data_IF_945769263431
#
_entry.id   IF_945769263431
#
_cell.length_a   1.000
_cell.length_b   1.000
_cell.length_c   1.000
_cell.angle_alpha   90.00
_cell.angle_beta   90.00
_cell.angle_gamma   90.00
#
_symmetry.space_group_name_H-M   'P 1'
#
loop_
_entity.id
_entity.type
_entity.pdbx_description
1 polymer ?
#
# COMPACT_ATOMS: atom_id res chain seq x y z
N UNK A 1 16.90 5.04 25.53
CA UNK A 1 15.74 4.17 25.58
C UNK A 1 14.57 4.34 25.33
N UNK A 2 13.81 5.34 25.34
CA UNK A 2 12.26 5.04 25.26
C UNK A 2 12.24 5.91 23.58
N UNK A 3 12.96 6.35 23.03
CA UNK A 3 12.71 6.85 21.37
C UNK A 3 13.26 4.77 21.16
N UNK A 4 13.71 4.47 21.29
CA UNK A 4 14.51 3.18 20.37
C UNK A 4 13.09 2.47 20.76
N UNK A 5 12.64 2.05 21.88
CA UNK A 5 11.36 1.53 21.94
C UNK A 5 9.93 1.95 21.26
N UNK A 6 10.19 3.69 21.53
CA UNK A 6 8.85 3.98 20.25
C UNK A 6 9.07 3.89 19.14
N UNK A 7 10.13 4.31 18.40
CA UNK A 7 10.23 3.56 16.53
C UNK A 7 10.10 1.93 16.50
N UNK A 8 10.63 1.25 17.75
CA UNK A 8 10.36 -0.01 16.88
C UNK A 8 8.70 -0.77 17.05
N UNK A 9 8.07 0.20 18.07
CA UNK A 9 6.60 0.11 18.27
C UNK A 9 5.82 0.33 17.20
N UNK A 10 6.10 1.96 16.72
CA UNK A 10 5.88 2.51 15.71
C UNK A 10 5.71 1.74 14.12
N UNK A 11 7.21 1.10 14.06
CA UNK A 11 7.64 0.09 12.76
C UNK A 11 6.85 -0.85 12.50
N UNK A 12 6.64 -1.82 13.74
CA UNK A 12 6.43 -2.95 13.92
C UNK A 12 4.52 -2.60 13.95
N UNK A 13 4.07 -1.47 14.27
CA UNK A 13 2.33 -1.46 14.34
C UNK A 13 2.22 -0.78 12.30
N UNK A 14 3.25 -0.16 11.92
CA UNK A 14 3.03 0.19 10.84
C UNK A 14 2.94 -0.83 9.34
N UNK A 15 4.08 -1.98 9.84
CA UNK A 15 4.01 -3.08 8.95
C UNK A 15 2.44 -3.95 9.10
N UNK A 16 2.01 -4.52 10.83
CA UNK A 16 1.11 -5.17 10.83
C UNK A 16 0.07 -4.11 10.54
N UNK A 17 -0.68 -3.11 10.36
CA UNK A 17 -1.78 -1.87 9.85
C UNK A 17 -1.44 -2.52 8.26
N UNK A 18 -0.20 -2.56 7.61
CA UNK A 18 0.21 -2.35 6.32
C UNK A 18 -0.77 -3.96 6.04
N UNK A 19 -0.28 -4.74 7.11
CA UNK A 19 -0.76 -5.97 6.39
C UNK A 19 -2.71 -6.24 6.77
N UNK A 20 -2.84 -5.51 7.67
CA UNK A 20 -4.21 -5.72 7.57
C UNK A 20 -5.22 -5.03 6.15
N UNK A 21 -4.75 -3.33 6.23
CA UNK A 21 -5.14 -2.93 5.28
C UNK A 21 -5.25 -3.52 4.16
N UNK A 22 -3.58 -3.92 3.29
CA UNK A 22 -3.88 -4.13 1.91
C UNK A 22 -3.20 -5.57 2.08
N UNK A 23 -2.57 -6.16 2.96
CA UNK A 23 -2.45 -7.64 2.66
C UNK A 23 -3.67 -8.39 2.57
N UNK A 24 -5.03 -8.03 3.59
CA UNK A 24 -5.90 -8.48 3.68
C UNK A 24 -6.74 -8.50 2.49
N UNK A 25 -6.86 -6.92 1.84
CA UNK A 25 -7.35 -7.16 0.37
C UNK A 25 -6.81 -7.79 -0.39
N UNK A 26 -5.49 -8.13 -1.01
CA UNK A 26 -4.85 -8.84 -1.49
C UNK A 26 -5.02 -10.18 -1.63
N UNK A 27 -5.28 -11.18 -0.39
CA UNK A 27 -5.46 -12.27 -0.01
C UNK A 27 -7.13 -12.50 -0.20
N UNK A 28 -7.94 -11.76 0.17
CA UNK A 28 -9.33 -11.59 0.32
C UNK A 28 -9.92 -11.51 -1.27
N UNK A 29 -9.38 -11.02 -2.24
CA UNK A 29 -9.54 -10.66 -3.60
C UNK A 29 -9.06 -12.27 -4.33
N UNK A 30 -8.18 -12.46 -4.28
CA UNK A 30 -7.31 -13.72 -4.71
C UNK A 30 -8.39 -15.26 -4.21
N UNK A 31 -8.33 -15.03 -3.01
CA UNK A 31 -9.32 -16.47 -2.30
C UNK A 31 -10.50 -16.58 -2.52
N UNK A 32 -11.29 -15.92 -2.96
CA UNK A 32 -12.57 -15.99 -4.00
C UNK A 32 -12.48 -17.09 -5.10
N UNK A 33 -11.20 -16.89 -5.55
CA UNK A 33 -10.82 -18.14 -6.75
C UNK A 33 -11.21 -19.48 -6.13
N UNK A 34 -11.88 -20.40 -6.28
CA UNK A 34 -12.29 -21.50 -5.95
C UNK A 34 -11.80 -22.72 -5.47
N UNK A 35 -10.30 -22.68 -6.62
CA UNK A 35 -9.47 -23.44 -6.14
C UNK A 35 -8.24 -23.19 -5.88
N UNK A 36 -7.89 -21.76 -4.77
CA UNK A 36 -6.49 -21.25 -4.87
C UNK A 36 -6.47 -21.60 -2.90
N UNK A 37 -5.82 -22.68 -2.73
CA UNK A 37 -5.49 -22.93 -1.62
C UNK A 37 -4.99 -21.30 -0.82
N UNK A 38 -5.19 -21.10 0.90
CA UNK A 38 -4.36 -19.66 1.14
C UNK A 38 -3.07 -19.92 1.72
N UNK A 39 -2.54 -21.21 1.80
CA UNK A 39 -1.47 -21.44 2.10
C UNK A 39 -0.12 -20.84 0.96
N UNK A 40 -0.66 -21.64 -0.55
CA UNK A 40 -0.41 -20.99 -1.79
C UNK A 40 -0.27 -19.67 -1.99
N UNK A 41 -1.61 -18.96 -1.79
CA UNK A 41 -1.82 -17.06 -1.41
C UNK A 41 -1.01 -16.17 -1.05
N UNK A 42 -0.51 -17.21 0.40
CA UNK A 42 0.10 -16.43 1.53
C UNK A 42 1.50 -16.77 1.14
N UNK A 43 2.24 -18.07 0.66
CA UNK A 43 3.56 -17.92 -0.28
C UNK A 43 4.06 -16.89 -1.09
N UNK A 44 2.91 -16.82 -2.04
CA UNK A 44 3.13 -16.03 -3.21
C UNK A 44 3.25 -14.47 -3.21
N UNK A 45 2.80 -14.20 -1.53
CA UNK A 45 2.97 -12.56 -1.21
C UNK A 45 4.44 -12.69 -0.36
N UNK A 46 4.78 -13.49 0.51
CA UNK A 46 5.72 -13.65 1.35
C UNK A 46 6.82 -13.77 0.70
N UNK A 47 7.32 -14.89 -0.48
CA UNK A 47 8.52 -14.47 -1.10
C UNK A 47 8.63 -13.12 -1.78
N UNK A 48 7.93 -12.46 -3.00
CA UNK A 48 8.14 -11.47 -3.20
C UNK A 48 9.02 -10.16 -1.88
N UNK A 49 8.23 -10.14 -1.04
CA UNK A 49 8.29 -9.10 -0.23
C UNK A 49 9.75 -9.21 0.61
N UNK A 50 10.11 -10.52 0.27
CA UNK A 50 11.51 -10.90 0.77
C UNK A 50 12.48 -10.32 -0.72
N UNK A 51 12.45 -10.81 -1.60
CA UNK A 51 13.03 -11.08 -3.09
C UNK A 51 13.07 -9.69 -3.63
N UNK A 52 11.68 -9.03 -3.55
CA UNK A 52 11.87 -8.03 -4.39
C UNK A 52 12.56 -6.51 -4.15
N UNK A 53 12.57 -6.05 -2.68
CA UNK A 53 13.42 -4.83 -2.01
C UNK A 53 15.08 -5.38 -2.25
N UNK A 54 15.33 -6.72 -2.26
CA UNK A 54 16.94 -6.88 -2.69
C UNK A 54 17.31 -6.25 -3.81
N UNK A 55 16.41 -6.25 -4.93
CA UNK A 55 16.63 -5.82 -5.70
C UNK A 55 16.80 -4.51 -6.67
N UNK A 56 15.60 -3.70 -5.41
CA UNK A 56 15.40 -1.96 -5.52
C UNK A 56 14.86 -1.59 -4.52
N UNK A 57 15.18 -0.80 -4.18
CA UNK A 57 14.69 0.16 -2.99
C UNK A 57 14.48 1.81 -3.53
N UNK A 58 14.16 1.92 -4.61
CA UNK A 58 14.23 3.04 -5.09
C UNK A 58 12.61 3.77 -4.34
N UNK A 59 11.67 2.79 -4.15
CA UNK A 59 10.46 3.71 -3.53
C UNK A 59 10.86 3.86 -1.75
N UNK A 60 11.75 3.19 -0.99
CA UNK A 60 12.16 3.29 -0.04
C UNK A 60 13.33 4.28 0.47
N UNK A 61 14.10 4.74 -0.78
CA UNK A 61 15.04 6.10 -0.44
C UNK A 61 13.48 7.22 -0.89
N UNK A 62 12.63 7.14 -1.83
CA UNK A 62 11.54 8.40 -1.81
C UNK A 62 10.90 8.46 -0.52
N UNK A 63 10.98 7.94 0.59
CA UNK A 63 9.93 7.88 1.91
C UNK A 63 11.54 8.01 3.08
N UNK A 64 12.87 7.95 2.63
CA UNK A 64 13.73 8.27 3.36
C UNK A 64 14.80 9.31 3.17
N UNK A 65 14.49 10.53 1.95
CA UNK A 65 15.25 10.70 1.47
C UNK A 65 14.88 11.87 0.36
N UNK A 66 13.14 11.43 0.18
CA UNK A 66 12.62 12.62 -1.12
C UNK A 66 11.49 13.32 -0.39
N UNK A 67 11.22 13.39 1.17
CA UNK A 67 9.64 13.90 1.34
C UNK A 67 10.32 14.84 2.32
N UNK A 68 11.48 15.18 3.26
CA UNK A 68 11.76 15.58 4.03
C UNK A 68 13.14 15.84 4.46
N UNK A 69 13.98 16.83 4.79
CA UNK A 69 15.59 16.14 5.45
C UNK A 69 15.46 15.62 7.02
N UNK A 70 16.14 14.22 6.98
CA UNK A 70 15.67 13.34 7.95
C UNK A 70 17.38 12.91 8.76
N UNK A 71 18.67 13.86 8.19
CA UNK A 71 19.60 14.03 8.19
C UNK A 71 19.59 14.07 9.66
N UNK A 72 19.24 14.73 10.68
CA UNK A 72 19.18 15.65 12.20
C UNK A 72 18.17 14.97 13.33
N UNK A 73 18.48 14.98 14.58
CA UNK A 73 17.11 14.66 15.28
C UNK A 73 16.01 15.12 15.24
N UNK A 74 16.02 16.55 14.40
CA UNK A 74 13.94 17.18 14.21
C UNK A 74 13.88 15.95 13.13
N UNK A 75 14.06 15.50 12.30
CA UNK A 75 14.08 14.95 11.12
C UNK A 75 13.76 13.48 11.29
N UNK A 76 14.46 13.16 12.49
CA UNK A 76 13.89 11.44 12.74
C UNK A 76 12.40 11.80 13.47
N UNK A 77 12.67 12.82 14.34
CA UNK A 77 11.08 13.14 15.29
C UNK A 77 9.98 13.31 14.38
N UNK A 78 10.08 14.19 13.57
CA UNK A 78 8.75 14.33 11.93
C UNK A 78 8.74 13.25 11.55
N UNK A 79 9.92 12.51 11.21
CA UNK A 79 9.36 10.97 10.23
C UNK A 79 8.83 9.94 11.63
N UNK A 80 9.15 10.06 12.60
CA UNK A 80 8.44 9.35 13.88
C UNK A 80 7.05 9.58 13.95
N UNK A 81 6.83 11.42 14.23
CA UNK A 81 5.39 11.82 14.11
C UNK A 81 4.19 11.73 13.11
N UNK A 82 5.17 11.52 11.66
CA UNK A 82 4.35 11.45 10.30
C UNK A 82 3.96 9.56 9.92
N UNK A 83 4.92 8.96 10.34
CA UNK A 83 4.19 7.38 10.67
C UNK A 83 3.17 7.70 11.60
N UNK A 84 3.14 7.63 13.15
CA UNK A 84 2.30 7.72 13.79
C UNK A 84 0.94 8.33 13.25
N UNK A 85 1.18 9.44 13.00
CA UNK A 85 -0.16 10.58 12.18
C UNK A 85 -0.71 9.83 11.29
N UNK A 86 0.01 9.10 10.16
CA UNK A 86 -0.32 8.39 9.27
C UNK A 86 -1.03 6.99 10.06
N UNK A 87 -0.56 6.37 10.61
CA UNK A 87 -1.61 5.23 11.94
C UNK A 87 -2.47 5.75 12.21
N UNK A 88 -2.70 6.54 12.83
CA UNK A 88 -3.83 7.28 13.40
C UNK A 88 -4.65 7.47 12.71
N UNK A 89 -4.62 8.24 11.16
CA UNK A 89 -5.78 9.22 10.07
C UNK A 89 -6.25 7.60 9.52
N UNK A 90 -5.62 6.26 9.30
CA UNK A 90 -6.06 5.59 8.64
C UNK A 90 -6.97 4.67 9.90
N UNK A 91 -6.47 4.60 10.92
CA UNK A 91 -7.44 3.73 12.04
C UNK A 91 -8.71 4.39 12.03
N UNK A 92 -8.84 5.79 12.13
CA UNK A 92 -9.74 6.50 12.35
C UNK A 92 -10.86 6.38 11.16
N UNK A 93 -10.42 6.44 9.85
CA UNK A 93 -10.77 6.65 8.70
C UNK A 93 -11.69 4.90 8.51
N UNK A 94 -10.86 4.24 8.99
CA UNK A 94 -11.19 2.60 8.50
C UNK A 94 -12.36 1.98 10.02
N UNK A 95 -12.11 2.91 11.13
CA UNK A 95 -13.00 2.52 11.74
C UNK A 95 -14.23 2.96 11.62
N UNK A 96 -14.61 4.14 10.76
CA UNK A 96 -15.52 4.51 10.17
C UNK A 96 -16.03 4.15 8.77
N UNK A 97 -15.14 2.70 8.27
CA UNK A 97 -15.96 2.13 7.36
C UNK A 97 -15.29 2.51 5.79
N UNK A 98 -14.80 3.78 6.04
CA UNK A 98 -13.88 4.33 4.91
C UNK A 98 -12.53 3.63 4.35
N UNK A 99 -12.27 3.39 3.38
CA UNK A 99 -10.91 2.71 2.76
C UNK A 99 -10.62 3.72 2.29
N UNK A 100 -9.03 3.74 3.58
CA UNK A 100 -8.20 5.33 3.09
C UNK A 100 -6.81 4.34 2.59
N UNK A 101 -5.73 4.89 1.90
CA UNK A 101 -4.78 5.16 1.29
C UNK A 101 -3.39 5.15 1.94
N UNK A 102 -3.05 3.88 3.20
CA UNK A 102 -1.79 4.26 3.97
C UNK A 102 -0.49 5.07 3.43
N UNK A 103 -0.59 5.46 1.20
CA UNK A 103 0.36 6.18 0.85
C UNK A 103 0.00 7.27 1.19
N UNK A 104 -0.60 8.04 1.15
CA UNK A 104 -1.44 9.26 1.15
C UNK A 104 -1.33 9.74 2.50
N UNK A 105 -1.42 9.31 3.29
CA UNK A 105 -1.68 9.43 4.51
C UNK A 105 0.31 9.06 5.53
N UNK A 106 0.53 8.51 4.58
CA UNK A 106 1.87 8.69 5.21
C UNK A 106 3.25 9.85 4.90
N UNK A 107 2.66 9.84 3.27
CA UNK A 107 3.25 11.11 2.61
C UNK A 107 3.10 12.51 3.18
N UNK A 108 1.23 12.44 3.40
CA UNK A 108 1.11 14.06 4.02
C UNK A 108 1.55 13.76 5.64
N UNK A 109 1.78 13.13 6.77
CA UNK A 109 2.07 12.78 8.12
C UNK A 109 3.22 13.24 7.85
N UNK A 110 4.41 12.74 6.95
CA UNK A 110 5.80 13.47 7.48
C UNK A 110 5.95 14.67 6.66
N UNK A 111 5.17 14.82 5.59
CA UNK A 111 5.77 16.52 4.53
C UNK A 111 5.06 17.05 6.02
N UNK A 112 3.69 17.22 6.34
CA UNK A 112 3.09 17.65 7.60
C UNK A 112 4.16 17.95 8.36
N UNK A 113 4.69 16.92 9.34
CA UNK A 113 5.02 16.87 10.54
C UNK A 113 7.02 17.68 10.12
N UNK A 114 7.15 17.60 9.29
CA UNK A 114 8.27 18.41 9.01
C UNK A 114 7.94 19.22 8.46
N UNK A 115 7.12 19.66 7.79
CA UNK A 115 6.61 21.58 8.39
C UNK A 115 6.88 21.94 9.16
N UNK A 116 5.91 21.58 10.00
CA UNK A 116 5.55 21.80 11.13
C UNK A 116 6.96 21.93 12.16
N UNK A 117 7.82 21.33 11.99
CA UNK A 117 9.34 21.36 12.68
C UNK A 117 10.06 22.48 11.95
N UNK A 118 9.61 22.89 11.05
CA UNK A 118 10.70 24.01 10.15
C UNK A 118 11.51 23.64 9.74
N UNK A 119 11.57 22.39 9.12
CA UNK A 119 12.22 21.92 8.22
C UNK A 119 11.68 21.75 6.78
N UNK A 120 13.07 21.62 5.89
CA UNK A 120 12.36 21.67 4.28
C UNK A 120 12.25 20.51 4.20
N UNK A 121 10.76 20.96 3.12
CA UNK A 121 9.57 20.16 2.40
C UNK A 121 9.78 19.87 1.11
N UNK A 122 10.45 18.78 0.74
CA UNK A 122 10.31 18.42 -0.68
C UNK A 122 9.44 18.19 -1.57
N UNK A 123 8.80 19.50 -1.81
CA UNK A 123 7.51 19.94 -2.59
C UNK A 123 7.19 19.28 -3.51
N UNK A 124 8.34 19.04 -4.55
CA UNK A 124 8.64 18.46 -5.82
C UNK A 124 8.24 16.95 -5.56
N UNK A 125 8.86 16.69 -4.67
CA UNK A 125 8.47 15.07 -4.22
C UNK A 125 7.16 14.85 -4.06
N UNK A 126 6.40 15.71 -2.75
CA UNK A 126 5.11 15.43 -2.39
C UNK A 126 4.10 15.88 -3.88
N UNK A 127 4.58 16.54 -4.57
CA UNK A 127 3.75 16.72 -6.01
C UNK A 127 3.90 15.33 -6.52
N UNK A 128 4.67 14.97 -7.33
CA UNK A 128 4.98 13.59 -7.70
C UNK A 128 4.17 12.37 -7.46
N UNK A 129 4.49 12.20 -6.30
CA UNK A 129 3.61 11.27 -5.38
C UNK A 129 1.83 11.81 -5.03
N UNK A 130 1.48 13.13 -5.35
CA UNK A 130 0.34 13.51 -5.29
C UNK A 130 -0.60 13.25 -6.83
N UNK A 131 0.44 13.53 -8.14
CA UNK A 131 0.07 13.23 -9.46
C UNK A 131 0.18 11.69 -9.85
N UNK A 132 0.79 11.26 -9.48
CA UNK A 132 1.06 9.90 -9.27
C UNK A 132 0.00 8.73 -8.45
N UNK A 133 -0.72 9.35 -7.38
CA UNK A 133 -1.44 8.79 -7.03
C UNK A 133 -3.26 9.31 -7.14
N UNK A 134 -3.09 10.38 -8.05
CA UNK A 134 -4.28 10.80 -8.78
C UNK A 134 -4.14 9.99 -10.01
N UNK A 135 -3.53 9.67 -10.49
CA UNK A 135 -3.74 8.76 -12.15
C UNK A 135 -4.19 7.62 -11.80
N UNK A 136 -3.35 7.01 -10.78
CA UNK A 136 -3.35 5.46 -10.47
C UNK A 136 -4.49 4.93 -10.84
N UNK A 137 -5.45 5.65 -10.13
CA UNK A 137 -7.05 5.09 -10.27
C UNK A 137 -7.65 5.30 -12.02
N UNK A 138 -7.02 6.10 -12.27
CA UNK A 138 -7.38 6.17 -13.70
C UNK A 138 -6.72 5.33 -14.71
N UNK A 139 -5.53 4.96 -14.95
CA UNK A 139 -5.14 3.76 -15.20
C UNK A 139 -5.25 2.95 -14.67
N UNK A 140 -5.32 2.40 -13.79
CA UNK A 140 -5.68 0.91 -13.33
C UNK A 140 -7.45 0.67 -13.58
N UNK A 141 -8.35 1.63 -13.74
CA UNK A 141 -9.74 1.55 -14.06
C UNK A 141 -9.63 1.04 -15.69
N UNK A 142 -9.09 2.18 -16.34
CA UNK A 142 -9.18 1.98 -17.78
C UNK A 142 -8.30 0.72 -18.31
N UNK A 143 -7.31 0.04 -17.78
CA UNK A 143 -6.68 -1.12 -17.54
C UNK A 143 -7.79 -2.17 -17.31
N UNK A 144 -8.47 -2.06 -16.25
CA UNK A 144 -9.34 -3.22 -15.74
C UNK A 144 -10.49 -3.21 -16.71
N UNK A 145 -11.08 -1.78 -17.67
CA UNK A 145 -11.74 -2.02 -18.27
C UNK A 145 -11.71 -3.07 -19.76
N UNK A 146 -10.21 -2.68 -19.84
CA UNK A 146 -9.82 -2.98 -21.39
C UNK A 146 -9.50 -4.76 -20.98
N UNK A 147 -9.10 -5.07 -19.94
CA UNK A 147 -8.56 -6.64 -19.70
C UNK A 147 -10.09 -7.39 -19.46
N UNK A 148 -10.96 -6.59 -18.88
CA UNK A 148 -12.28 -6.87 -18.48
C UNK A 148 -13.45 -7.12 -19.98
N UNK A 149 -13.46 -6.39 -20.99
CA UNK A 149 -13.48 -6.18 -22.06
C UNK A 149 -13.13 -7.74 -23.04
N UNK A 150 -11.83 -7.97 -22.82
CA UNK A 150 -11.10 -8.59 -23.88
C UNK A 150 -11.35 -9.95 -23.01
N UNK A 151 -11.42 -10.36 -21.62
CA UNK A 151 -12.04 -11.38 -20.56
C UNK A 151 -13.34 -11.93 -21.81
N UNK A 152 -14.69 -11.20 -22.27
CA UNK A 152 -15.56 -11.16 -22.38
C UNK A 152 -15.59 -11.96 -24.00
N UNK A 153 -14.35 -12.13 -24.67
CA UNK A 153 -14.11 -12.46 -25.98
C UNK A 153 -13.62 -13.70 -26.15
N UNK A 154 -12.98 -14.22 -24.86
CA UNK A 154 -11.97 -15.09 -24.75
C UNK A 154 -13.53 -16.36 -25.05
N UNK A 155 -13.50 -17.34 -26.06
CA UNK A 155 -14.52 -18.28 -26.13
C UNK A 155 -13.74 -19.59 -24.83
N UNK A 156 -15.14 -20.17 -24.74
CA UNK A 156 -14.94 -21.65 -24.16
C UNK A 156 -14.22 -22.37 -24.66
N UNK A 157 -13.20 -23.13 -24.20
CA UNK A 157 -12.64 -24.53 -24.33
C UNK A 157 -13.10 -25.49 -23.48
N UNK A 158 -12.22 -26.44 -23.95
CA UNK A 158 -12.27 -28.03 -22.76
C UNK A 158 -10.76 -27.33 -21.55
N UNK A 159 -9.69 -26.71 -22.08
CA UNK A 159 -8.86 -26.60 -21.12
C UNK A 159 -9.02 -25.53 -20.70
N UNK A 160 -10.20 -24.31 -20.93
CA UNK A 160 -10.27 -23.32 -19.62
C UNK A 160 -10.19 -23.29 -18.21
N UNK A 161 -10.49 -24.19 -17.57
CA UNK A 161 -10.77 -24.01 -16.03
C UNK A 161 -9.03 -24.31 -15.83
N UNK A 162 -8.19 -24.57 -16.60
CA UNK A 162 -6.29 -25.35 -15.98
C UNK A 162 -5.93 -23.61 -16.54
N UNK A 163 -6.10 -23.21 -17.82
CA UNK A 163 -5.83 -22.19 -18.56
C UNK A 163 -6.14 -21.15 -17.61
N UNK A 164 -7.30 -20.78 -17.08
CA UNK A 164 -7.79 -19.53 -15.75
C UNK A 164 -7.24 -19.55 -14.77
N UNK A 165 -6.69 -21.12 -14.11
CA UNK A 165 -5.91 -21.65 -13.45
C UNK A 165 -4.72 -20.79 -13.17
N UNK A 166 -4.39 -20.85 -14.24
CA UNK A 166 -2.40 -20.53 -14.69
C UNK A 166 -2.48 -19.39 -14.81
N UNK A 167 -3.35 -18.72 -15.48
CA UNK A 167 -3.33 -17.16 -15.50
C UNK A 167 -3.66 -16.06 -14.19
N UNK A 168 -4.72 -17.01 -13.50
CA UNK A 168 -5.25 -16.24 -12.01
C UNK A 168 -3.45 -16.55 -11.14
N UNK A 169 -2.99 -17.61 -11.21
CA UNK A 169 -1.43 -17.63 -10.75
C UNK A 169 -0.44 -16.76 -11.06
N UNK A 170 -0.49 -16.39 -12.14
CA UNK A 170 0.83 -15.47 -13.23
C UNK A 170 0.39 -14.29 -12.53
N UNK A 171 -1.02 -13.73 -12.76
CA UNK A 171 -1.12 -12.46 -12.34
C UNK A 171 -1.25 -11.97 -10.66
N UNK A 172 -1.67 -12.92 -10.16
CA UNK A 172 -1.91 -12.66 -8.46
C UNK A 172 -0.16 -12.19 -8.22
N UNK A 173 0.42 -13.45 -8.62
CA UNK A 173 1.97 -13.64 -8.55
C UNK A 173 2.56 -11.83 -8.60
N UNK A 174 2.44 -11.42 -9.89
CA UNK A 174 2.82 -9.92 -10.71
C UNK A 174 2.10 -8.72 -9.64
N UNK A 175 0.99 -9.16 -9.08
CA UNK A 175 0.14 -8.05 -8.33
C UNK A 175 0.74 -8.30 -6.78
N UNK A 176 1.80 -9.22 -6.72
CA UNK A 176 2.57 -9.63 -5.46
C UNK A 176 3.61 -8.81 -5.52
N UNK A 177 4.36 -9.34 -6.66
CA UNK A 177 5.93 -8.85 -6.43
C UNK A 177 5.57 -7.24 -7.10
N UNK A 178 4.42 -6.57 -7.68
CA UNK A 178 4.81 -5.09 -7.68
C UNK A 178 3.66 -4.36 -6.24
N UNK A 179 3.20 -5.26 -5.34
CA UNK A 179 3.17 -4.63 -4.48
C UNK A 179 4.18 -4.79 -3.18
N UNK A 180 4.83 -6.03 -3.38
CA UNK A 180 6.40 -5.68 -2.93
C UNK A 180 7.42 -4.58 -3.22
N UNK A 181 7.06 -4.43 -4.45
CA UNK A 181 8.19 -3.24 -5.52
C UNK A 181 7.89 -1.89 -4.32
N UNK A 182 6.34 -2.17 -3.69
CA UNK A 182 5.96 -0.57 -3.54
C UNK A 182 5.77 -0.76 -2.25
N UNK A 183 4.43 -1.42 -1.58
CA UNK A 183 4.24 -1.27 0.07
C UNK A 183 5.56 -1.95 0.75
N UNK A 184 6.16 -2.76 0.26
CA UNK A 184 7.28 -3.72 1.02
C UNK A 184 8.49 -2.96 0.59
N UNK A 185 8.33 -1.51 0.20
CA UNK A 185 9.55 -1.08 0.25
C UNK A 185 9.36 0.42 1.40
N UNK A 186 7.90 0.80 1.64
CA UNK A 186 7.31 1.36 2.39
C UNK A 186 8.01 1.11 3.83
N UNK A 187 7.37 -0.14 4.29
CA UNK A 187 7.29 -1.01 5.19
C UNK A 187 9.13 -1.16 5.44
N UNK A 188 10.18 -1.61 4.44
CA UNK A 188 11.39 -1.74 4.59
C UNK A 188 12.02 -0.10 5.09
N UNK A 189 11.26 0.98 4.54
CA UNK A 189 11.84 2.64 5.04
C UNK A 189 11.49 2.49 6.81
N UNK A 190 10.32 2.12 7.12
CA UNK A 190 9.95 2.55 8.34
C UNK A 190 10.91 1.68 8.99
N UNK A 191 11.04 0.26 8.74
CA UNK A 191 11.76 -0.43 9.85
C UNK A 191 13.09 -0.11 9.83
N UNK A 192 13.96 0.51 8.81
CA UNK A 192 14.96 1.01 8.43
C UNK A 192 15.62 2.29 9.62
N UNK A 193 14.80 3.09 9.13
CA UNK A 193 14.79 4.13 10.23
C UNK A 193 14.95 3.71 11.97
N UNK A 194 13.74 3.20 12.28
CA UNK A 194 13.36 2.40 13.07
C UNK A 194 14.89 2.00 13.99
N UNK A 195 15.15 0.40 12.79
CA UNK A 195 16.94 0.20 13.54
C UNK A 195 18.14 1.02 13.69
N UNK A 196 17.90 2.30 13.05
CA UNK A 196 19.16 3.02 12.82
C UNK A 196 19.17 3.63 13.89
N UNK A 197 17.99 3.56 14.59
CA UNK A 197 17.76 4.75 16.30
C UNK A 197 18.30 3.71 17.11
N UNK A 198 17.36 2.38 17.13
CA UNK A 198 17.73 1.36 18.23
C UNK A 198 19.53 0.98 18.19
N UNK A 199 19.51 0.56 17.20
CA UNK A 199 21.07 0.20 17.17
C UNK A 199 21.83 1.33 17.12
N UNK A 200 22.34 2.55 17.18
CA UNK A 200 22.80 3.80 17.58
C UNK A 200 22.30 4.58 18.55
N UNK A 201 21.14 4.06 19.27
CA UNK A 201 20.28 4.65 20.75
C UNK A 201 20.70 5.87 20.47
N UNK A 202 20.61 6.68 18.70
CA UNK A 202 20.86 7.96 19.05
C UNK A 202 19.66 8.37 17.86
N UNK A 203 19.11 9.68 18.03
CA UNK A 203 18.34 10.52 16.83
C UNK A 203 18.69 11.41 16.41
N UNK A 204 18.82 11.27 14.66
CA UNK A 204 19.66 11.85 14.21
C UNK A 204 20.46 11.16 13.60
N UNK A 205 20.41 11.59 11.52
CA UNK A 205 20.66 10.54 10.33
C UNK A 205 19.97 9.40 9.96
N UNK A 206 19.37 9.61 9.09
CA UNK A 206 18.52 7.87 8.75
C UNK A 206 20.10 7.13 8.16
N UNK A 207 20.37 6.30 8.78
CA UNK A 207 21.22 4.84 8.03
C UNK A 207 20.91 4.13 7.02
N UNK A 208 21.36 4.01 5.71
CA UNK A 208 21.25 3.36 4.43
C UNK A 208 20.39 2.42 4.49
N UNK A 209 19.09 2.63 3.88
CA UNK A 209 18.08 1.53 3.43
C UNK A 209 18.88 0.37 3.14
N UNK A 210 19.10 -1.23 3.82
CA UNK A 210 19.76 -2.08 3.76
C UNK A 210 18.86 -3.59 3.84
N UNK A 211 18.08 -3.58 2.85
CA UNK A 211 17.16 -4.96 2.40
C UNK A 211 18.30 -6.04 2.83
N UNK A 212 18.47 -6.57 4.50
CA UNK A 212 18.77 -7.72 5.04
C UNK A 212 17.83 -8.92 4.82
N UNK A 213 18.09 -9.98 4.36
CA UNK A 213 17.03 -11.32 4.81
C UNK A 213 16.30 -11.34 5.55
N UNK A 214 17.00 -11.05 6.64
CA UNK A 214 16.39 -11.35 8.36
C UNK A 214 15.36 -10.09 8.14
N UNK A 215 15.57 -8.59 8.03
CA UNK A 215 14.47 -8.03 8.18
C UNK A 215 13.35 -7.99 7.37
N UNK A 216 13.82 -8.45 5.81
CA UNK A 216 12.47 -8.77 4.69
C UNK A 216 11.80 -10.12 5.08
N UNK A 217 12.38 -11.00 5.71
CA UNK A 217 11.50 -12.20 6.56
C UNK A 217 10.46 -11.70 7.52
N UNK A 218 11.46 -11.16 8.58
CA UNK A 218 10.61 -10.22 9.70
C UNK A 218 9.35 -9.21 9.23
N UNK A 219 10.05 -8.50 8.11
CA UNK A 219 9.03 -7.72 7.51
C UNK A 219 7.76 -8.58 7.22
N UNK A 220 7.52 -9.84 6.21
CA UNK A 220 6.86 -10.40 5.43
C UNK A 220 6.20 -11.11 6.39
N UNK A 221 6.78 -11.67 7.58
CA UNK A 221 6.01 -12.69 8.36
C UNK A 221 4.50 -11.60 9.34
N UNK A 222 5.55 -10.48 9.59
CA UNK A 222 4.74 -9.66 10.72
C UNK A 222 3.23 -9.15 9.50
N UNK A 223 3.27 -8.85 8.26
CA UNK A 223 2.97 -8.56 7.13
C UNK A 223 2.04 -9.62 6.85
N UNK A 224 2.29 -11.23 6.64
CA UNK A 224 1.08 -11.47 6.39
C UNK A 224 0.74 -12.27 7.46
N UNK A 225 1.21 -12.44 8.77
CA UNK A 225 0.19 -12.49 10.60
C UNK A 225 -0.92 -11.10 10.35
N UNK A 226 -0.53 -10.07 10.01
CA UNK A 226 -1.50 -8.54 9.99
C UNK A 226 -3.33 -9.15 8.78
N UNK A 227 -2.38 -9.42 7.44
CA UNK A 227 -3.22 -9.85 6.48
C UNK A 227 -4.46 -10.69 6.59
N UNK A 228 -4.02 -12.19 7.53
CA UNK A 228 -4.51 -13.22 7.91
C UNK A 228 -5.23 -12.73 8.81
N UNK A 229 -5.25 -12.12 9.86
CA UNK A 229 -5.64 -11.61 10.95
C UNK A 229 -7.22 -10.72 10.57
N UNK A 230 -7.40 -10.18 8.93
CA UNK A 230 -7.96 -9.17 8.82
C UNK A 230 -8.87 -9.64 7.34
N UNK A 231 -8.45 -10.51 6.83
CA UNK A 231 -8.76 -11.46 5.72
C UNK A 231 -10.23 -11.51 5.65
N UNK A 232 -10.93 -12.41 6.80
CA UNK A 232 -12.28 -12.21 6.37
C UNK A 232 -13.22 -10.72 6.47
N UNK A 233 -13.16 -9.92 7.12
CA UNK A 233 -13.32 -8.62 7.46
C UNK A 233 -13.31 -7.93 6.01
N UNK A 234 -12.20 -7.86 5.53
CA UNK A 234 -11.99 -7.07 4.06
C UNK A 234 -11.94 -8.08 2.73
N UNK A 235 -11.99 -8.87 2.90
CA UNK A 235 -12.58 -9.99 1.83
C UNK A 235 -14.09 -9.58 2.00
N UNK A 236 -14.59 -9.63 2.66
CA UNK A 236 -16.49 -9.56 2.57
C UNK A 236 -16.83 -8.52 2.29
N UNK A 237 -15.82 -7.29 3.02
CA UNK A 237 -15.95 -5.65 2.37
C UNK A 237 -16.09 -5.66 1.02
N UNK A 238 -14.55 -5.93 0.36
CA UNK A 238 -14.42 -5.90 -0.97
C UNK A 238 -15.62 -6.66 -1.89
N UNK A 239 -15.93 -7.74 -1.09
CA UNK A 239 -17.17 -8.81 -2.12
C UNK A 239 -18.19 -8.26 -1.84
N UNK A 240 -18.92 -7.58 -0.71
CA UNK A 240 -20.30 -6.69 -0.61
C UNK A 240 -20.36 -5.78 -1.94
N UNK A 241 -19.12 -4.53 -1.70
CA UNK A 241 -19.34 -3.84 -2.29
C UNK A 241 -18.69 -4.26 -4.13
N UNK A 242 -18.35 -4.69 -5.10
CA UNK A 242 -17.84 -5.11 -6.21
C UNK A 242 -18.30 -6.30 -6.92
N UNK A 243 -18.85 -6.83 -7.86
CA UNK A 243 -19.60 -8.10 -7.77
C UNK A 243 -18.68 -8.58 -9.28
N UNK A 244 -17.53 -9.07 -8.53
CA UNK A 244 -17.18 -9.70 -9.59
C UNK A 244 -17.60 -11.65 -10.05
N UNK A 245 -18.35 -11.42 -10.99
CA UNK A 245 -19.19 -12.90 -11.51
C UNK A 245 -18.29 -14.03 -11.97
N UNK A 246 -17.18 -13.73 -12.37
CA UNK A 246 -16.28 -14.81 -13.01
C UNK A 246 -15.09 -14.99 -12.64
N UNK A 247 -14.02 -15.90 -13.00
CA UNK A 247 -13.13 -16.24 -12.76
C UNK A 247 -12.04 -15.33 -13.16
N UNK A 248 -12.25 -15.17 -14.73
CA UNK A 248 -11.85 -13.99 -15.36
C UNK A 248 -11.69 -12.75 -15.21
N UNK A 249 -12.52 -11.93 -14.31
CA UNK A 249 -12.30 -10.85 -13.84
C UNK A 249 -11.30 -10.71 -12.46
N UNK A 250 -11.44 -11.87 -11.96
CA UNK A 250 -10.41 -11.95 -10.89
C UNK A 250 -8.70 -11.61 -11.55
N UNK A 251 -8.79 -12.51 -12.06
CA UNK A 251 -7.27 -12.05 -13.07
C UNK A 251 -7.05 -11.05 -13.93
N UNK A 252 -8.42 -10.47 -14.20
CA UNK A 252 -8.09 -9.10 -15.06
C UNK A 252 -8.05 -8.13 -13.99
N UNK A 253 -8.72 -7.88 -12.69
CA UNK A 253 -8.66 -7.16 -11.85
C UNK A 253 -7.00 -7.50 -11.05
N UNK A 254 -6.23 -8.45 -10.99
CA UNK A 254 -5.08 -8.33 -10.52
C UNK A 254 -3.90 -7.75 -11.77
N UNK A 255 -4.33 -8.28 -12.84
CA UNK A 255 -3.14 -7.55 -13.72
C UNK A 255 -3.64 -6.32 -13.80
N UNK A 256 -4.86 -5.97 -13.62
CA UNK A 256 -4.69 -4.28 -13.89
C UNK A 256 -4.51 -3.56 -12.64
N UNK A 257 -3.84 -3.87 -11.39
CA UNK A 257 -3.59 -3.95 -10.03
C UNK A 257 -1.93 -3.79 -10.60
N UNK A 258 -1.59 -4.86 -10.96
CA UNK A 258 -0.33 -5.16 -11.06
C UNK A 258 0.67 -4.03 -11.79
N UNK A 259 -0.34 -4.03 -13.36
CA UNK A 259 0.49 -2.94 -14.16
C UNK A 259 0.43 -1.84 -13.72
N UNK A 260 -0.76 -0.77 -12.23
CA UNK A 260 -0.40 0.21 -12.40
C UNK A 260 0.39 0.49 -10.98
N UNK A 261 0.62 -0.81 -10.14
CA UNK A 261 1.99 -0.44 -9.55
C UNK A 261 3.50 -0.61 -10.32
N UNK A 262 3.59 -0.87 -11.32
CA UNK A 262 4.90 -0.87 -12.23
C UNK A 262 5.39 0.18 -11.88
N UNK A 263 4.91 1.25 -11.93
CA UNK A 263 5.35 3.08 -11.60
C UNK A 263 6.37 2.84 -10.25
N UNK A 264 5.86 2.23 -9.34
CA UNK A 264 6.79 2.13 -8.10
C UNK A 264 8.60 1.73 -8.55
N UNK A 265 8.58 1.00 -9.73
CA UNK A 265 9.90 0.56 -10.32
C UNK A 265 10.67 2.13 -10.77
N UNK A 266 9.93 3.03 -10.70
CA UNK A 266 10.43 4.44 -11.20
C UNK A 266 10.48 5.35 -9.82
N UNK A 267 10.25 4.43 -8.77
CA UNK A 267 10.66 5.05 -7.12
C UNK A 267 9.28 5.99 -7.14
N UNK A 268 8.09 6.04 -7.77
CA UNK A 268 6.90 6.87 -7.63
C UNK A 268 6.00 5.66 -6.78
N UNK A 269 5.74 6.02 -5.60
CA UNK A 269 4.93 5.33 -4.98
C UNK A 269 3.09 5.61 -4.66
N UNK A 270 2.85 4.82 -4.64
CA UNK A 270 1.46 4.57 -5.48
C UNK A 270 0.46 3.65 -3.96
N UNK A 271 -0.50 3.73 -4.36
CA UNK A 271 -1.37 3.14 -3.04
C UNK A 271 -2.12 1.79 -4.02
N UNK A 272 -1.89 0.72 -3.85
CA UNK A 272 -2.45 -0.24 -4.04
C UNK A 272 -3.84 -0.88 -3.40
N UNK A 273 -4.27 0.01 -2.48
CA UNK A 273 -5.73 -0.19 -2.29
C UNK A 273 -5.91 0.66 -3.38
N UNK A 274 -6.00 1.80 -4.02
CA UNK A 274 -6.27 2.27 -5.25
C UNK A 274 -6.53 1.41 -6.74
N UNK A 275 -5.34 1.27 -6.37
CA UNK A 275 -4.68 0.02 -7.93
C UNK A 275 -5.98 -1.17 -7.59
N UNK A 276 -5.97 -2.02 -6.75
CA UNK A 276 -6.89 -3.07 -6.27
C UNK A 276 -8.48 -2.29 -6.77
N UNK A 277 -8.74 -1.43 -6.42
CA UNK A 277 -10.30 -0.91 -6.49
C UNK A 277 -10.58 -0.58 -7.53
N UNK A 278 -9.65 0.24 -8.40
CA UNK A 278 -9.65 0.74 -9.75
C UNK A 278 -9.43 -0.42 -10.77
N UNK A 279 -9.01 -1.04 -10.46
CA UNK A 279 -8.72 -2.83 -11.48
C UNK A 279 -10.38 -3.24 -10.97
N UNK A 280 -10.81 -3.50 -10.13
CA UNK A 280 -12.30 -3.84 -9.73
C UNK A 280 -13.31 -3.04 -10.18
N UNK A 281 -13.48 -1.63 -10.40
CA UNK A 281 -14.75 -0.64 -10.96
C UNK A 281 -14.17 -0.85 -12.45
N UNK A 282 -13.03 -1.36 -13.05
CA UNK A 282 -12.97 -0.96 -14.58
C UNK A 282 -13.51 -2.34 -15.02
N UNK A 283 -13.27 -3.22 -14.21
CA UNK A 283 -13.34 -5.10 -14.72
C UNK A 283 -14.81 -4.49 -14.52
N UNK A 284 -15.91 -3.89 -14.09
CA UNK A 284 -16.91 -4.82 -13.23
C UNK A 284 -17.64 -3.17 -14.51
N UNK A 285 -17.25 -2.55 -14.35
CA UNK A 285 -17.83 -1.23 -15.67
C UNK A 285 -17.73 -1.60 -17.27
N UNK A 286 -16.43 -2.97 -17.35
CA UNK A 286 -16.75 -3.28 -18.69
C UNK A 286 -17.75 -4.36 -18.33
N UNK A 287 -18.77 -4.59 -17.77
CA UNK A 287 -20.20 -5.40 -17.96
C UNK A 287 -21.04 -4.72 -18.12
N UNK A 288 -21.09 -3.57 -17.94
CA UNK A 288 -22.18 -2.38 -17.76
C UNK A 288 -21.87 -1.34 -16.55
N UNK A 289 -21.83 -0.11 -16.74
CA UNK A 289 -22.15 0.89 -15.98
C UNK A 289 -23.27 0.72 -14.50
N UNK A 290 -24.16 0.04 -14.64
CA UNK A 290 -25.22 -0.28 -13.76
C UNK A 290 -24.57 -1.33 -13.07
N UNK A 291 -23.70 -2.34 -13.11
CA UNK A 291 -22.59 -3.37 -12.16
C UNK A 291 -21.72 -2.38 -11.15
N UNK A 292 -21.63 -1.39 -11.88
CA UNK A 292 -20.88 -0.31 -10.17
C UNK A 292 -21.61 0.27 -9.45
N UNK A 293 -21.50 0.00 -8.06
CA UNK A 293 -21.95 0.81 -7.04
C UNK A 293 -21.28 2.20 -7.01
N UNK A 294 -21.94 2.82 -7.75
CA UNK A 294 -20.88 4.42 -7.98
C UNK A 294 -20.82 5.04 -6.76
N UNK A 295 -22.46 4.34 -6.01
CA UNK A 295 -21.99 5.54 -4.69
C UNK A 295 -21.02 5.23 -3.36
N UNK A 296 -20.78 4.17 -3.57
CA UNK A 296 -19.48 3.13 -2.68
C UNK A 296 -17.74 4.10 -3.87
N UNK A 297 -18.04 4.06 -5.06
CA UNK A 297 -16.58 4.19 -5.59
C UNK A 297 -16.24 5.92 -5.32
N UNK A 298 -17.40 7.18 -5.50
CA UNK A 298 -17.22 8.49 -5.20
C UNK A 298 -17.11 8.29 -3.38
N UNK A 299 -17.90 7.78 -2.50
CA UNK A 299 -17.22 7.51 -1.01
C UNK A 299 -15.68 6.98 -0.50
N UNK A 300 -15.38 6.22 -1.64
CA UNK A 300 -13.80 5.56 -2.00
C UNK A 300 -12.98 6.95 -2.43
N UNK A 301 -13.15 6.98 -3.49
CA UNK A 301 -12.51 8.59 -4.35
C UNK A 301 -12.64 9.65 -3.03
N UNK A 302 -13.83 10.10 -2.50
CA UNK A 302 -13.23 11.00 -1.53
C UNK A 302 -12.81 10.90 -0.20
N UNK A 303 -12.71 9.87 0.43
CA UNK A 303 -11.94 9.29 1.49
C UNK A 303 -10.36 9.16 1.12
N UNK A 304 -9.79 8.74 -0.05
CA UNK A 304 -8.88 9.28 -0.80
C UNK A 304 -8.17 10.72 -0.76
N UNK A 305 -8.88 11.72 -1.39
CA UNK A 305 -8.85 12.94 -1.42
C UNK A 305 -8.77 13.61 -0.34
N UNK A 306 -9.18 13.06 1.27
CA UNK A 306 -9.22 13.94 2.43
C UNK A 306 -7.84 13.26 2.88
N UNK A 307 -7.55 11.95 2.69
CA UNK A 307 -6.86 11.53 3.95
C UNK A 307 -5.28 12.41 3.84
N UNK A 308 -4.96 12.75 2.79
CA UNK A 308 -3.64 13.65 2.87
C UNK A 308 -3.59 14.98 3.39
N UNK A 309 -5.07 15.61 2.84
CA UNK A 309 -4.81 16.63 3.66
C UNK A 309 -4.97 17.02 5.04
N UNK A 310 -5.62 15.80 5.66
CA UNK A 310 -5.95 15.27 6.84
C UNK A 310 -4.88 15.20 7.84
N UNK A 311 -3.67 13.92 7.11
CA UNK A 311 -2.59 13.59 7.65
C UNK A 311 -1.66 14.70 7.82
N UNK A 312 -1.68 15.50 6.55
CA UNK A 312 -0.62 16.78 6.66
C UNK A 312 -0.94 17.54 7.47
N UNK A 313 -2.02 18.07 7.57
CA UNK A 313 -2.60 19.16 8.85
C UNK A 313 -2.43 18.69 10.35
N UNK A 314 -2.43 17.45 10.48
CA UNK A 314 -2.40 16.75 11.85
C UNK A 314 -1.25 16.59 11.61
N UNK A 315 -0.34 16.38 10.96
CA UNK A 315 1.45 15.93 10.76
C UNK A 315 1.71 17.33 11.42
N UNK A 316 1.19 18.38 10.88
CA UNK A 316 1.97 20.02 10.50
C UNK A 316 1.63 20.64 11.96
N UNK A 317 0.11 20.37 12.58
CA UNK A 317 0.01 20.60 14.13
C UNK A 317 0.64 19.60 15.24
N UNK A 318 1.01 18.34 15.02
CA UNK A 318 1.61 18.21 15.93
C UNK A 318 3.54 18.28 16.02
N UNK A 319 4.06 18.70 14.70
CA UNK A 319 5.16 19.30 14.41
C UNK A 319 5.35 20.31 15.17
N UNK A 320 4.30 21.66 14.95
CA UNK A 320 4.77 23.02 15.74
C UNK A 320 4.49 22.24 17.30
N UNK A 321 3.60 21.54 17.94
CA UNK A 321 3.73 20.96 19.27
C UNK A 321 5.21 20.85 19.73
N UNK A 322 5.64 19.79 18.95
CA UNK A 322 6.97 18.91 19.26
C UNK A 322 7.65 19.82 19.20
N UNK A 323 7.97 20.94 17.95
CA UNK A 323 8.87 21.68 17.79
C UNK A 323 8.99 22.77 19.09
N UNK A 324 7.74 23.13 20.05
CA UNK A 324 7.65 24.06 20.85
C UNK A 324 7.91 23.86 22.40
N UNK A 325 7.86 22.17 22.14
CA UNK A 325 8.62 21.55 23.84
C UNK A 325 10.20 21.16 23.58
#
# INVERSE_FOLDING_TARGET
>A
MIWAAAFGAVALAFVWVTGVNDGAALLGLSGRYPRSSGLLLTALVLVPLVLVPQVTVTVARTFTEGLTDLGDRRGALAFLLGVTVALAVVAGLTRRGLPTSLTLAIVGGIGGAGLGMGLDVAWGGLGLVLAVGAAAPLVGTSVGFGLGLASRRVPSFAGMPGAVRTAHVLAYTAQCAAYAANDGQKMLAVVSVARHVVSTRRLGGVGPVQPTPVVLIAIAVVFCAGALSAVHRVGERLGRGLVLARPLHVVSTEAAAASVAASSLAGAPVSMTQSVTAGVVGVAASEGASRVRWQNVVGIGAAWLFTLPLAFAAGTLGGVAVRTL
#
